data_IF_101766605095
#
_entry.id   IF_101766605095
#
_cell.length_a   1.000
_cell.length_b   1.000
_cell.length_c   1.000
_cell.angle_alpha   90.00
_cell.angle_beta   90.00
_cell.angle_gamma   90.00
#
_symmetry.space_group_name_H-M   'P 1'
#
loop_
_entity.id
_entity.type
_entity.pdbx_description
1 polymer ?
#
# COMPACT_ATOMS: atom_id res chain seq x y z
N UNK A 1 32.44 -25.06 -7.20
CA UNK A 1 31.55 -24.22 -6.35
C UNK A 1 29.80 -25.00 -6.75
N UNK A 2 29.24 -25.81 -5.26
CA UNK A 2 27.69 -26.09 -6.46
C UNK A 2 27.18 -25.48 -7.05
N UNK A 3 26.48 -25.93 -8.11
CA UNK A 3 25.60 -25.10 -9.30
C UNK A 3 24.06 -24.00 -7.93
N UNK A 4 24.07 -24.95 -7.41
CA UNK A 4 22.34 -24.20 -6.57
C UNK A 4 23.12 -23.17 -5.60
N UNK A 5 24.30 -22.91 -5.00
CA UNK A 5 25.07 -22.02 -4.53
C UNK A 5 24.90 -20.78 -5.30
N UNK A 6 25.79 -20.70 -6.51
CA UNK A 6 25.59 -19.63 -6.88
C UNK A 6 24.66 -19.26 -7.40
N UNK A 7 23.64 -19.97 -7.99
CA UNK A 7 22.15 -19.47 -8.65
C UNK A 7 21.76 -18.78 -7.03
N UNK A 8 21.94 -19.22 -5.81
CA UNK A 8 21.37 -18.27 -5.20
C UNK A 8 21.58 -17.35 -4.58
N UNK A 9 23.21 -17.32 -4.85
CA UNK A 9 24.07 -15.88 -4.70
C UNK A 9 23.66 -14.96 -5.50
N UNK A 10 23.41 -14.67 -6.68
CA UNK A 10 22.71 -14.21 -7.51
C UNK A 10 21.12 -13.53 -7.33
N UNK A 11 20.55 -14.90 -6.85
CA UNK A 11 19.17 -14.08 -6.88
C UNK A 11 18.73 -13.20 -5.36
N UNK A 12 20.09 -13.64 -4.68
CA UNK A 12 20.37 -12.27 -3.55
C UNK A 12 20.62 -11.16 -4.01
N UNK A 13 21.59 -11.04 -4.82
CA UNK A 13 22.07 -9.54 -5.28
C UNK A 13 21.47 -9.11 -6.38
N UNK A 14 20.25 -9.85 -7.16
CA UNK A 14 19.43 -9.55 -8.11
C UNK A 14 18.06 -8.75 -6.91
N UNK A 15 17.80 -9.71 -6.10
CA UNK A 15 16.89 -8.94 -4.84
C UNK A 15 17.37 -7.38 -4.34
N UNK A 16 18.71 -7.41 -3.89
CA UNK A 16 19.90 -6.13 -3.46
C UNK A 16 19.13 -5.09 -4.27
N UNK A 17 20.01 -5.16 -5.61
CA UNK A 17 19.14 -4.36 -6.79
C UNK A 17 18.34 -3.73 -7.18
N UNK A 18 17.09 -4.95 -6.89
CA UNK A 18 15.97 -4.52 -7.55
C UNK A 18 15.30 -3.34 -6.24
N UNK A 19 15.47 -3.69 -5.24
CA UNK A 19 15.02 -3.09 -4.01
C UNK A 19 15.86 -1.71 -3.98
N UNK A 20 17.24 -1.71 -4.24
CA UNK A 20 17.65 -0.29 -4.06
C UNK A 20 17.20 0.40 -5.30
N UNK A 21 17.39 -0.05 -6.57
CA UNK A 21 16.49 0.65 -7.68
C UNK A 21 15.23 1.54 -7.30
N UNK A 22 13.86 0.69 -6.77
CA UNK A 22 12.86 0.98 -6.45
C UNK A 22 12.38 2.25 -5.09
N UNK A 23 13.39 1.21 -4.15
CA UNK A 23 13.58 2.64 -3.47
C UNK A 23 14.35 4.27 -3.62
N UNK A 24 14.74 3.90 -4.91
CA UNK A 24 15.57 5.85 -4.76
C UNK A 24 14.19 6.21 -5.72
N UNK A 25 13.40 5.60 -6.54
CA UNK A 25 12.65 5.90 -7.73
C UNK A 25 11.21 6.27 -6.76
N UNK A 26 10.43 5.27 -5.85
CA UNK A 26 9.65 5.73 -4.91
C UNK A 26 9.76 6.64 -4.19
N UNK A 27 10.81 7.00 -3.62
CA UNK A 27 11.17 7.89 -2.85
C UNK A 27 11.28 9.79 -3.31
N UNK A 28 12.05 9.45 -4.53
CA UNK A 28 12.18 10.63 -5.51
C UNK A 28 11.71 11.33 -6.19
N UNK A 29 11.12 10.25 -7.66
CA UNK A 29 10.33 10.08 -8.89
C UNK A 29 9.04 9.25 -8.56
N UNK A 30 8.72 9.12 -8.06
CA UNK A 30 7.05 8.13 -7.86
C UNK A 30 6.00 8.51 -9.15
N UNK A 31 6.43 10.04 -10.26
CA UNK A 31 5.33 10.03 -11.09
C UNK A 31 6.35 10.21 -11.96
N UNK A 32 7.46 9.87 -12.51
CA UNK A 32 8.39 9.92 -13.44
C UNK A 32 7.77 9.60 -14.88
N UNK A 33 7.01 8.33 -14.67
CA UNK A 33 6.66 7.69 -15.48
C UNK A 33 5.15 8.73 -16.24
N UNK A 34 4.62 9.05 -17.36
CA UNK A 34 3.87 9.25 -18.22
C UNK A 34 2.96 8.68 -19.04
N UNK A 35 1.94 9.19 -19.13
CA UNK A 35 0.57 8.72 -19.78
C UNK A 35 0.90 8.94 -20.69
N UNK A 36 1.22 9.75 -21.59
CA UNK A 36 2.00 9.64 -23.22
C UNK A 36 3.17 8.93 -23.46
N UNK A 37 3.88 8.61 -22.86
CA UNK A 37 4.87 7.76 -22.92
C UNK A 37 4.14 6.20 -22.43
N UNK A 38 3.78 6.06 -22.01
CA UNK A 38 2.95 4.54 -21.81
C UNK A 38 1.87 4.24 -23.10
N UNK A 39 1.34 5.25 -23.37
CA UNK A 39 0.28 5.54 -24.59
C UNK A 39 1.06 5.16 -26.11
N UNK A 40 2.16 5.88 -26.55
CA UNK A 40 2.88 5.68 -27.47
C UNK A 40 3.52 3.94 -27.62
N UNK A 41 4.18 3.58 -26.44
CA UNK A 41 4.52 2.15 -25.96
C UNK A 41 3.35 1.00 -26.54
N UNK A 42 2.32 1.15 -25.74
CA UNK A 42 1.35 0.62 -26.16
C UNK A 42 0.45 0.19 -27.48
N UNK A 43 0.67 1.13 -28.20
CA UNK A 43 0.67 1.27 -29.85
C UNK A 43 1.38 0.12 -30.46
N UNK A 44 2.38 0.17 -30.34
CA UNK A 44 2.86 -1.10 -30.41
C UNK A 44 2.97 -2.55 -29.97
N UNK A 45 1.19 -2.57 -29.57
CA UNK A 45 0.75 -3.87 -28.93
C UNK A 45 1.33 -4.76 -27.87
N UNK A 46 1.50 -3.69 -27.09
CA UNK A 46 1.95 -4.55 -25.24
C UNK A 46 0.90 -3.61 -24.64
N UNK A 47 1.16 -4.61 -23.14
CA UNK A 47 0.16 -4.07 -22.04
C UNK A 47 0.54 -2.67 -21.45
N UNK A 48 -0.20 -1.96 -20.80
CA UNK A 48 0.32 -0.86 -20.17
C UNK A 48 1.34 -1.17 -19.08
N UNK A 49 1.22 -2.66 -18.57
CA UNK A 49 2.20 -3.19 -16.99
C UNK A 49 3.59 -3.28 -17.70
N UNK A 50 3.59 -3.67 -19.01
CA UNK A 50 5.23 -3.85 -19.79
C UNK A 50 5.28 -2.81 -20.24
N UNK A 51 4.47 -1.57 -20.68
CA UNK A 51 4.90 -0.24 -20.93
C UNK A 51 5.82 0.31 -19.82
N UNK A 52 4.66 0.12 -19.21
CA UNK A 52 5.43 0.60 -17.34
C UNK A 52 7.39 0.10 -16.75
N UNK A 53 6.74 -1.01 -16.77
CA UNK A 53 8.01 -1.84 -16.94
C UNK A 53 9.12 -1.50 -17.08
N UNK A 54 9.32 -1.19 -19.13
CA UNK A 54 10.09 -0.78 -20.06
C UNK A 54 10.50 0.10 -19.58
N UNK A 55 9.95 1.71 -19.51
CA UNK A 55 9.91 2.78 -19.25
C UNK A 55 11.11 2.79 -17.65
N UNK A 56 10.42 2.50 -16.68
CA UNK A 56 11.44 2.23 -15.51
C UNK A 56 12.87 0.67 -15.69
N UNK A 57 12.49 0.34 -16.19
CA UNK A 57 14.08 -0.46 -16.64
C UNK A 57 15.07 0.76 -17.41
N UNK A 58 14.08 1.37 -18.65
CA UNK A 58 14.94 2.47 -19.01
C UNK A 58 15.74 3.72 -17.66
N UNK A 59 15.01 4.08 -17.10
CA UNK A 59 15.10 5.29 -15.65
C UNK A 59 16.27 4.62 -15.09
N UNK A 60 16.10 3.17 -14.73
CA UNK A 60 17.01 2.40 -14.01
C UNK A 60 18.92 2.41 -14.44
N UNK A 61 18.43 2.48 -16.15
CA UNK A 61 20.28 2.31 -16.34
C UNK A 61 20.31 1.05 -16.82
N UNK A 62 18.66 0.00 -16.97
CA UNK A 62 18.99 -1.43 -17.84
C UNK A 62 19.37 -1.54 -19.20
N UNK A 63 19.82 -2.27 -19.65
CA UNK A 63 20.14 -2.29 -20.93
C UNK A 63 19.67 -3.43 -21.14
N UNK A 64 17.92 -3.85 -21.76
CA UNK A 64 17.34 -5.08 -21.91
C UNK A 64 17.10 -5.33 -23.18
N UNK A 65 18.13 -4.86 -23.96
CA UNK A 65 18.05 -5.39 -25.36
C UNK A 65 19.46 -5.78 -25.40
N UNK A 66 20.53 -5.25 -25.11
CA UNK A 66 21.91 -5.45 -25.33
C UNK A 66 22.70 -6.89 -24.08
N UNK A 67 21.93 -6.30 -23.35
CA UNK A 67 22.84 -7.27 -22.00
C UNK A 67 21.94 -8.21 -21.28
N UNK A 68 22.62 -9.45 -21.53
CA UNK A 68 21.44 -10.37 -21.32
C UNK A 68 21.79 -10.37 -19.45
N UNK A 69 21.92 -10.33 -18.75
CA UNK A 69 22.08 -10.12 -17.41
C UNK A 69 20.79 -8.77 -17.11
N UNK A 70 20.81 -8.00 -17.53
CA UNK A 70 19.41 -7.09 -17.47
C UNK A 70 18.71 -7.34 -17.73
N UNK A 71 18.60 -8.04 -19.29
CA UNK A 71 17.19 -8.75 -19.45
C UNK A 71 16.78 -9.98 -18.62
N UNK A 72 17.18 -10.94 -18.15
CA UNK A 72 17.48 -11.77 -16.99
C UNK A 72 16.89 -10.94 -16.16
N UNK A 73 17.39 -10.26 -15.36
CA UNK A 73 16.71 -9.31 -14.34
C UNK A 73 15.14 -8.82 -14.56
N UNK A 74 14.87 -7.82 -15.91
CA UNK A 74 13.94 -7.25 -16.27
C UNK A 74 12.70 -9.17 -16.59
N UNK A 75 12.96 -10.07 -16.83
CA UNK A 75 11.98 -10.90 -17.06
C UNK A 75 11.61 -11.63 -15.81
N UNK A 76 12.50 -11.65 -14.58
CA UNK A 76 12.63 -12.50 -13.53
C UNK A 76 11.80 -11.45 -12.71
N UNK A 77 12.10 -10.15 -13.01
CA UNK A 77 11.29 -9.13 -11.82
C UNK A 77 10.40 -8.48 -12.31
N UNK A 78 10.69 -7.37 -13.59
CA UNK A 78 9.51 -6.44 -14.11
C UNK A 78 8.39 -6.63 -14.36
N UNK A 79 8.51 -8.12 -14.59
CA UNK A 79 6.98 -8.69 -15.84
C UNK A 79 6.48 -8.97 -14.80
N UNK A 80 6.45 -9.29 -13.26
CA UNK A 80 5.79 -9.62 -12.22
C UNK A 80 5.80 -9.26 -11.25
N UNK A 81 6.54 -7.68 -11.50
CA UNK A 81 6.43 -6.38 -10.03
C UNK A 81 5.33 -5.72 -10.20
N UNK A 82 4.68 -5.21 -11.45
CA UNK A 82 4.10 -4.31 -12.07
C UNK A 82 2.43 -4.05 -12.26
N UNK A 83 1.98 -3.74 -11.89
CA UNK A 83 0.36 -3.88 -11.50
C UNK A 83 -0.42 -2.70 -11.66
N UNK A 84 -1.07 -2.23 -13.04
CA UNK A 84 -2.36 -1.72 -13.81
C UNK A 84 -3.17 -2.01 -12.40
N UNK A 85 -4.02 -1.32 -11.62
CA UNK A 85 -4.71 -1.11 -10.75
C UNK A 85 -6.32 -0.92 -11.28
N UNK A 86 -7.41 -0.99 -10.96
CA UNK A 86 -8.63 -0.63 -11.45
C UNK A 86 -9.00 0.10 -10.31
N UNK A 87 -9.02 1.89 -10.13
CA UNK A 87 -9.57 2.80 -9.03
C UNK A 87 -10.63 2.10 -8.53
N UNK A 88 -11.67 1.59 -9.73
CA UNK A 88 -13.09 1.32 -9.16
C UNK A 88 -13.41 0.32 -7.99
N UNK A 89 -12.19 -0.64 -8.17
CA UNK A 89 -12.03 -1.80 -7.18
C UNK A 89 -12.05 -1.06 -5.54
N UNK A 90 -10.95 -0.08 -5.15
CA UNK A 90 -10.56 0.06 -3.95
C UNK A 90 -11.89 1.44 -3.92
N UNK A 91 -12.20 2.20 -4.72
CA UNK A 91 -13.60 3.20 -4.17
C UNK A 91 -14.62 1.69 -4.06
N UNK A 92 -14.67 0.89 -4.44
CA UNK A 92 -15.86 0.11 -4.34
C UNK A 92 -15.99 -0.40 -3.11
N UNK A 93 -14.82 -0.35 -1.94
CA UNK A 93 -14.37 -0.82 -0.38
C UNK A 93 -15.27 0.09 0.67
N UNK A 94 -16.01 -0.60 1.77
CA UNK A 94 -17.11 0.07 2.23
C UNK A 94 -16.46 1.18 3.10
N UNK A 95 -15.20 0.78 3.12
CA UNK A 95 -14.34 2.82 4.27
C UNK A 95 -14.73 3.75 3.03
N UNK A 96 -14.45 3.80 1.66
CA UNK A 96 -13.90 4.11 0.74
C UNK A 96 -15.87 5.01 0.85
N UNK A 97 -16.86 4.39 0.81
CA UNK A 97 -17.52 4.32 0.16
C UNK A 97 -18.56 5.31 1.70
N UNK A 98 -18.40 4.81 3.00
CA UNK A 98 -18.84 5.40 4.06
C UNK A 98 -18.29 6.05 4.80
N UNK A 99 -17.24 6.33 4.93
CA UNK A 99 -16.28 7.02 5.92
C UNK A 99 -15.85 8.24 5.21
N UNK A 100 -15.95 9.68 4.74
CA UNK A 100 -15.84 10.91 4.72
C UNK A 100 -14.84 11.41 5.16
N UNK A 101 -13.67 11.69 4.64
CA UNK A 101 -12.58 12.40 5.21
C UNK A 101 -12.87 14.06 5.22
N UNK A 102 -12.83 14.78 6.30
CA UNK A 102 -13.19 16.31 6.44
C UNK A 102 -11.82 16.92 6.27
N UNK A 103 -11.17 17.83 5.75
CA UNK A 103 -9.80 18.61 5.60
C UNK A 103 -9.94 19.93 6.92
N UNK A 104 -9.50 19.01 8.29
CA UNK A 104 -9.34 19.68 9.33
C UNK A 104 -7.81 19.26 10.25
N UNK A 105 -7.61 20.40 10.87
CA UNK A 105 -6.97 19.71 11.86
C UNK A 105 -7.00 19.98 13.51
N UNK A 106 -6.47 19.37 14.21
CA UNK A 106 -6.40 19.41 15.51
C UNK A 106 -5.11 18.83 16.50
N UNK A 107 -4.54 19.97 16.80
CA UNK A 107 -3.27 19.98 17.45
C UNK A 107 -2.29 20.14 15.79
N UNK A 108 -1.67 18.91 16.42
CA UNK A 108 -0.39 19.02 14.63
C UNK A 108 -0.86 18.27 13.81
N UNK A 109 -2.05 17.11 13.91
CA UNK A 109 -2.65 16.02 12.98
C UNK A 109 -3.34 16.98 12.15
N UNK A 110 -3.74 16.41 11.14
CA UNK A 110 -4.59 16.76 10.09
C UNK A 110 -4.87 15.65 9.21
N UNK A 111 -6.82 15.79 9.16
CA UNK A 111 -7.17 14.96 7.98
C UNK A 111 -7.34 15.57 6.80
N UNK A 112 -6.89 14.52 5.77
CA UNK A 112 -7.21 15.39 4.57
C UNK A 112 -6.98 14.10 3.07
N UNK A 113 -7.71 14.17 2.12
CA UNK A 113 -7.48 13.41 1.09
C UNK A 113 -6.04 13.60 0.10
N UNK A 114 -5.15 12.89 -0.01
CA UNK A 114 -4.58 12.72 -0.81
C UNK A 114 -4.29 12.05 -2.23
N UNK A 115 -3.83 12.14 -2.96
CA UNK A 115 -3.54 11.21 -4.41
C UNK A 115 -2.46 10.91 -4.91
N UNK A 116 -2.30 9.82 -5.91
CA UNK A 116 -1.48 9.31 -6.96
C UNK A 116 -2.07 9.71 -7.91
N UNK A 117 -0.86 10.11 -8.94
CA UNK A 117 -1.44 11.32 -10.55
C UNK A 117 -1.13 9.82 -11.14
N UNK A 118 -1.96 10.26 -12.09
CA UNK A 118 -1.75 8.95 -13.36
C UNK A 118 -0.88 8.39 -13.80
N UNK A 119 -0.63 7.27 -13.79
CA UNK A 119 1.16 6.79 -13.77
C UNK A 119 1.85 6.76 -13.07
N UNK A 120 1.62 7.56 -11.80
CA UNK A 120 1.99 7.61 -10.60
C UNK A 120 2.61 6.02 -9.86
N UNK A 121 3.94 5.49 -9.41
CA UNK A 121 4.22 3.85 -9.02
C UNK A 121 3.62 4.30 -7.23
N UNK A 122 3.31 3.33 -6.70
CA UNK A 122 3.26 3.40 -5.43
C UNK A 122 3.18 1.60 -4.83
N UNK A 123 3.50 1.36 -3.68
CA UNK A 123 3.15 -0.11 -3.40
C UNK A 123 1.98 -0.56 -2.96
N UNK A 124 2.07 -1.66 -3.79
CA UNK A 124 0.02 -2.39 -3.48
C UNK A 124 0.10 -3.28 -3.12
N UNK A 125 0.98 -3.84 -2.74
CA UNK A 125 0.95 -5.81 -1.95
C UNK A 125 1.89 -5.90 -1.25
N UNK A 126 1.98 -6.89 -0.59
CA UNK A 126 3.53 -7.27 0.50
C UNK A 126 4.02 -8.19 -0.93
N UNK A 127 5.48 -8.05 -0.58
CA UNK A 127 6.65 -9.07 -1.29
C UNK A 127 5.67 -10.00 -1.78
N UNK A 128 5.98 -10.88 -2.53
CA UNK A 128 5.80 -11.94 -2.92
C UNK A 128 7.30 -12.81 -2.97
N UNK A 129 7.48 -13.64 -2.67
CA UNK A 129 8.51 -14.72 -2.46
C UNK A 129 8.20 -15.91 -3.36
N UNK A 130 9.34 -16.47 -3.98
CA UNK A 130 9.19 -17.59 -5.07
C UNK A 130 9.95 -18.16 -4.31
N UNK A 131 9.96 -19.73 -4.60
CA UNK A 131 10.06 -21.11 -4.19
C UNK A 131 11.63 -21.11 -3.92
N UNK A 132 12.27 -20.53 -5.16
CA UNK A 132 14.09 -20.23 -4.97
C UNK A 132 14.63 -19.32 -4.63
N UNK A 133 13.63 -18.30 -4.06
CA UNK A 133 13.88 -17.25 -2.64
C UNK A 133 14.26 -16.00 -3.49
N UNK A 134 13.90 -15.66 -4.63
CA UNK A 134 13.04 -14.48 -5.25
C UNK A 134 12.11 -13.55 -4.87
N UNK A 135 12.06 -12.09 -4.02
CA UNK A 135 11.74 -11.39 -3.78
C UNK A 135 11.24 -10.47 -4.84
N UNK A 136 9.94 -10.69 -5.42
CA UNK A 136 8.91 -9.60 -6.04
C UNK A 136 8.27 -8.65 -5.33
N UNK A 137 8.78 -7.22 -5.50
CA UNK A 137 7.59 -6.53 -4.92
C UNK A 137 6.52 -6.22 -5.91
N UNK A 138 5.59 -5.83 -5.53
CA UNK A 138 3.99 -4.92 -5.73
C UNK A 138 4.16 -3.84 -5.84
N UNK A 139 4.08 -3.26 -7.28
CA UNK A 139 4.29 -1.73 -7.54
C UNK A 139 2.58 -1.83 -8.48
N UNK A 140 1.88 -0.71 -7.37
CA UNK A 140 1.34 -0.54 -8.57
C UNK A 140 1.26 0.73 -9.05
N UNK A 141 -0.04 1.06 -10.43
CA UNK A 141 -0.20 2.07 -10.72
C UNK A 141 -1.91 2.21 -11.14
N UNK A 142 -2.55 3.68 -11.52
CA UNK A 142 -3.42 3.82 -12.06
C UNK A 142 -3.33 4.62 -13.27
N UNK A 143 -4.32 4.77 -14.50
CA UNK A 143 -4.21 5.40 -15.22
C UNK A 143 -5.36 6.89 -15.18
N UNK A 144 -5.35 6.80 -14.10
CA UNK A 144 -6.50 8.19 -13.50
C UNK A 144 -5.89 8.09 -12.42
N UNK A 145 -6.21 9.38 -12.09
CA UNK A 145 -6.03 10.37 -10.55
C UNK A 145 -6.46 9.58 -8.81
N UNK A 146 -6.25 9.02 -8.52
CA UNK A 146 -6.33 8.27 -7.37
C UNK A 146 -6.48 8.96 -5.98
N UNK A 147 -7.99 9.56 -5.33
CA UNK A 147 -7.71 9.90 -4.05
C UNK A 147 -8.11 8.69 -2.79
N UNK A 148 -7.18 9.39 -1.83
CA UNK A 148 -7.05 8.39 -0.67
C UNK A 148 -6.93 8.95 0.69
N UNK A 149 -7.67 8.65 1.37
CA UNK A 149 -8.09 9.20 3.19
C UNK A 149 -6.27 9.39 3.48
N UNK A 150 -5.99 10.28 4.10
CA UNK A 150 -4.74 10.42 4.88
C UNK A 150 -4.83 10.93 6.05
N UNK A 151 -3.54 11.22 6.91
CA UNK A 151 -3.61 11.91 7.71
C UNK A 151 -2.22 12.06 8.36
N UNK A 152 -1.82 13.82 8.13
CA UNK A 152 -0.72 14.06 8.38
C UNK A 152 -0.20 14.58 9.84
N UNK A 153 1.02 14.47 10.08
CA UNK A 153 1.62 14.58 11.55
C UNK A 153 2.91 15.38 11.12
N UNK A 154 2.47 16.63 11.40
CA UNK A 154 3.68 17.81 11.11
C UNK A 154 3.94 18.30 10.13
N UNK A 155 2.75 18.58 9.27
CA UNK A 155 3.26 18.03 7.83
C UNK A 155 3.54 17.37 6.91
N UNK A 156 3.69 16.28 7.53
CA UNK A 156 4.70 14.80 7.12
C UNK A 156 3.62 14.21 7.08
N UNK A 157 3.38 12.96 6.05
CA UNK A 157 2.16 11.55 5.80
C UNK A 157 2.46 10.98 6.56
N UNK A 158 1.69 10.46 8.14
CA UNK A 158 1.64 9.88 9.13
C UNK A 158 1.23 8.36 9.25
N UNK A 159 -0.18 8.19 8.40
CA UNK A 159 -1.30 7.36 7.64
C UNK A 159 -2.06 7.71 6.42
N UNK A 160 -2.18 6.59 6.07
CA UNK A 160 -3.34 6.76 4.95
C UNK A 160 -3.52 5.11 4.22
N UNK A 161 -5.05 5.22 4.46
CA UNK A 161 -5.91 3.64 3.65
C UNK A 161 -5.74 4.07 1.83
N UNK A 162 -4.09 4.08 1.46
CA UNK A 162 -4.27 3.14 0.24
C UNK A 162 -4.49 1.57 -0.17
N UNK A 163 -4.03 1.39 -1.56
CA UNK A 163 -4.81 0.03 -1.83
C UNK A 163 -3.64 -0.76 -1.38
N UNK A 164 -2.09 -0.58 -0.77
CA UNK A 164 -1.38 -1.33 0.28
C UNK A 164 -2.19 -2.04 1.36
N UNK A 165 -2.54 -0.72 1.83
CA UNK A 165 -3.54 -0.93 3.37
C UNK A 165 -4.65 -1.68 3.16
N UNK A 166 -5.36 -1.75 2.17
CA UNK A 166 -6.71 -2.22 1.94
C UNK A 166 -5.92 -4.33 1.43
N UNK A 167 -5.16 -4.27 0.41
CA UNK A 167 -4.85 -5.61 0.16
C UNK A 167 -4.38 -6.18 1.08
N UNK A 168 -3.19 -5.95 2.13
CA UNK A 168 -2.43 -6.36 2.85
C UNK A 168 -3.37 -6.74 4.66
N UNK A 169 -4.39 -5.51 4.24
CA UNK A 169 -5.50 -6.30 5.93
C UNK A 169 -6.24 -7.32 5.70
N UNK A 170 -6.80 -7.81 4.13
CA UNK A 170 -7.96 -8.76 3.88
C UNK A 170 -7.76 -9.46 4.93
N UNK A 171 -6.96 -10.44 4.89
CA UNK A 171 -6.66 -11.29 5.19
C UNK A 171 -6.66 -11.56 7.11
N UNK A 172 -6.14 -10.47 7.64
CA UNK A 172 -6.44 -10.31 8.98
C UNK A 172 -7.63 -10.15 9.42
N UNK A 173 -8.46 -9.71 8.73
CA UNK A 173 -10.25 -9.05 8.52
C UNK A 173 -10.98 -10.12 8.68
N UNK A 174 -10.68 -11.12 7.12
CA UNK A 174 -11.14 -12.24 7.45
C UNK A 174 -11.34 -13.14 8.72
N UNK A 175 -10.06 -13.37 8.90
CA UNK A 175 -9.46 -14.25 10.07
C UNK A 175 -10.66 -13.09 11.75
N UNK A 176 -10.36 -11.86 11.47
CA UNK A 176 -10.95 -11.72 12.07
C UNK A 176 -12.63 -12.54 13.10
N UNK A 177 -12.58 -12.83 14.63
CA UNK A 177 -13.98 -13.01 14.94
C UNK A 177 -14.02 -12.90 16.24
N UNK A 178 -14.94 -13.10 17.53
CA UNK A 178 -15.06 -12.64 18.57
C UNK A 178 -14.85 -11.21 18.97
N UNK A 179 -13.93 -11.31 20.33
CA UNK A 179 -13.37 -10.40 20.67
C UNK A 179 -11.88 -9.98 19.99
N UNK A 180 -11.94 -8.92 19.30
CA UNK A 180 -10.55 -8.51 18.65
C UNK A 180 -9.74 -7.47 19.60
N UNK A 181 -8.54 -7.65 19.36
CA UNK A 181 -7.80 -6.54 20.08
C UNK A 181 -7.23 -6.01 18.82
N UNK A 182 -6.81 -4.61 18.43
CA UNK A 182 -5.88 -4.28 17.93
C UNK A 182 -5.17 -3.01 18.28
N UNK A 183 -3.31 -3.42 18.42
CA UNK A 183 -2.38 -1.89 18.66
C UNK A 183 -2.57 -1.12 17.56
N UNK A 184 -2.43 0.18 17.76
CA UNK A 184 -2.52 0.97 16.67
C UNK A 184 -4.18 1.61 15.67
N UNK A 185 -4.44 2.55 16.23
CA UNK A 185 -5.70 2.93 15.57
C UNK A 185 -5.58 3.40 14.14
N UNK A 186 -5.12 3.44 13.76
CA UNK A 186 -4.63 4.17 12.52
C UNK A 186 -5.97 5.23 12.09
N UNK A 187 -6.09 4.84 10.45
CA UNK A 187 -7.47 6.13 10.26
C UNK A 187 -8.69 4.83 10.39
N UNK A 188 -8.52 3.79 11.22
CA UNK A 188 -10.00 2.94 12.05
C UNK A 188 -10.16 2.11 10.92
N UNK A 189 -9.37 1.68 9.71
CA UNK A 189 -9.77 1.18 8.57
C UNK A 189 -10.33 -0.58 9.16
N UNK A 190 -9.30 -0.97 9.53
CA UNK A 190 -9.35 -2.51 9.69
C UNK A 190 -10.50 -2.24 11.43
N UNK A 191 -10.23 -1.39 11.63
CA UNK A 191 -11.22 -1.29 12.96
C UNK A 191 -12.81 -1.26 12.55
N UNK A 192 -13.04 -0.27 11.80
CA UNK A 192 -14.02 -0.54 10.43
C UNK A 192 -14.64 -1.62 10.06
N UNK A 193 -13.48 -2.16 8.86
CA UNK A 193 -14.03 -3.73 8.78
C UNK A 193 -14.14 -4.59 9.74
N UNK A 194 -13.76 -4.87 10.74
CA UNK A 194 -14.32 -5.95 12.00
C UNK A 194 -15.48 -5.78 12.13
N UNK A 195 -15.39 -4.77 12.75
CA UNK A 195 -16.91 -4.15 13.34
C UNK A 195 -17.84 -4.37 12.55
N UNK A 196 -17.92 -4.02 11.08
CA UNK A 196 -18.93 -4.87 10.63
C UNK A 196 -19.25 -6.67 9.86
N UNK A 197 -18.53 -7.19 10.58
CA UNK A 197 -18.66 -8.66 10.64
C UNK A 197 -19.36 -8.93 11.73
N UNK A 198 -20.35 -9.98 11.59
CA UNK A 198 -22.24 -10.67 12.00
C UNK A 198 -21.44 -10.90 13.47
N UNK A 199 -19.62 -11.92 13.04
CA UNK A 199 -18.87 -13.00 14.06
C UNK A 199 -18.31 -12.16 14.68
N UNK A 200 -17.87 -10.95 15.20
CA UNK A 200 -16.99 -10.12 15.17
C UNK A 200 -17.94 -9.20 16.95
N UNK A 201 -17.74 -9.78 18.12
CA UNK A 201 -18.87 -8.93 19.29
C UNK A 201 -18.01 -7.93 19.37
N UNK A 202 -16.82 -7.43 19.47
CA UNK A 202 -16.43 -6.16 20.09
C UNK A 202 -14.84 -5.97 19.41
N UNK A 203 -14.29 -4.80 19.46
CA UNK A 203 -13.09 -4.45 18.56
C UNK A 203 -12.14 -3.83 20.07
N UNK A 204 -11.60 -3.75 20.85
CA UNK A 204 -10.68 -3.44 21.15
C UNK A 204 -9.40 -2.47 20.72
N UNK A 205 -9.55 -1.22 20.83
CA UNK A 205 -8.61 -0.53 19.92
C UNK A 205 -7.48 0.43 21.16
N UNK A 206 -6.26 -0.08 21.43
CA UNK A 206 -5.26 0.12 22.13
C UNK A 206 -4.69 1.33 20.95
N UNK A 207 -4.19 2.90 21.40
CA UNK A 207 -3.80 3.88 20.21
C UNK A 207 -3.36 5.05 21.86
N UNK A 208 -1.91 5.13 21.37
CA UNK A 208 -1.20 6.19 22.36
C UNK A 208 -1.21 7.73 22.29
N UNK A 209 -1.37 8.30 21.08
CA UNK A 209 -1.52 9.90 20.60
C UNK A 209 -3.37 9.77 20.53
N UNK A 210 -3.21 10.75 21.34
CA UNK A 210 -4.32 11.31 21.89
C UNK A 210 -4.85 12.76 20.60
N UNK A 211 -4.43 13.11 19.83
CA UNK A 211 -4.68 13.47 18.56
C UNK A 211 -5.63 12.88 17.55
N UNK A 212 -4.85 11.53 17.61
CA UNK A 212 -5.65 10.59 16.43
C UNK A 212 -6.51 10.11 17.05
N UNK A 213 -6.77 9.95 18.35
CA UNK A 213 -7.97 9.71 18.92
C UNK A 213 -9.08 10.52 18.59
N UNK A 214 -8.78 11.50 19.49
CA UNK A 214 -9.52 13.16 18.90
C UNK A 214 -10.31 12.95 17.67
N UNK A 215 -9.44 13.07 16.87
CA UNK A 215 -9.47 13.16 15.32
C UNK A 215 -10.73 11.56 15.14
N UNK A 216 -10.46 10.82 15.10
CA UNK A 216 -11.15 9.55 15.47
C UNK A 216 -12.47 9.95 15.76
N UNK A 217 -12.87 9.63 16.81
CA UNK A 217 -14.00 9.95 17.79
C UNK A 217 -15.01 11.20 17.30
N UNK A 218 -14.40 12.29 16.71
CA UNK A 218 -15.00 13.20 16.03
C UNK A 218 -15.51 12.98 14.81
N UNK A 219 -14.90 12.60 14.01
CA UNK A 219 -14.92 12.89 13.01
C UNK A 219 -15.24 11.34 11.89
N UNK A 220 -14.58 9.91 12.16
CA UNK A 220 -14.80 9.15 11.65
C UNK A 220 -15.41 8.17 12.63
N UNK A 221 -15.41 7.43 13.85
CA UNK A 221 -16.29 6.66 14.26
C UNK A 221 -17.68 6.82 14.26
N UNK A 222 -18.44 8.18 14.21
CA UNK A 222 -19.67 8.64 13.96
C UNK A 222 -20.18 7.85 12.92
N UNK A 223 -19.46 8.08 11.60
CA UNK A 223 -19.57 7.46 10.44
C UNK A 223 -19.38 5.78 10.25
N UNK A 224 -19.38 4.92 11.12
CA UNK A 224 -19.29 3.29 11.64
C UNK A 224 -21.21 3.18 11.65
N UNK A 225 -22.04 4.33 11.96
CA UNK A 225 -23.51 3.64 11.92
C UNK A 225 -23.67 2.73 13.86
N UNK A 226 -23.65 1.89 13.12
CA UNK A 226 -24.48 0.66 14.45
C UNK A 226 -22.92 0.34 14.82
N UNK A 227 -22.23 -0.17 13.99
CA UNK A 227 -20.81 -0.76 14.41
C UNK A 227 -20.06 -0.04 15.03
N UNK A 228 -19.89 1.16 15.34
CA UNK A 228 -19.73 2.00 16.50
C UNK A 228 -19.74 1.95 18.01
N UNK A 229 -20.90 0.41 18.14
CA UNK A 229 -21.13 0.47 19.27
C UNK A 229 -20.53 -1.15 19.60
N UNK A 230 -19.46 -1.77 18.72
CA UNK A 230 -18.39 -2.79 19.01
C UNK A 230 -17.13 -1.72 19.41
N UNK A 231 -17.05 -0.61 18.92
CA UNK A 231 -15.34 -0.37 19.16
C UNK A 231 -15.42 0.26 20.68
N UNK A 232 -14.31 -0.48 21.38
CA UNK A 232 -14.07 0.23 22.25
C UNK A 232 -12.25 0.51 22.49
N UNK A 233 -11.97 2.30 22.53
CA UNK A 233 -11.16 2.79 22.35
C UNK A 233 -10.33 3.13 23.54
N UNK A 234 -8.89 2.64 23.81
CA UNK A 234 -8.18 2.71 25.01
C UNK A 234 -6.99 3.35 24.88
N UNK A 235 -6.74 4.64 25.68
CA UNK A 235 -6.10 5.19 25.69
C UNK A 235 -4.85 4.81 26.32
N UNK A 236 -3.88 4.13 25.76
CA UNK A 236 -2.44 3.31 26.69
C UNK A 236 -1.19 3.56 25.95
N UNK A 237 -0.36 3.03 26.19
CA UNK A 237 0.84 2.41 24.94
C UNK A 237 0.77 0.83 25.38
N UNK A 238 1.22 0.55 23.62
CA UNK A 238 0.62 -0.73 23.46
C UNK A 238 1.00 -1.65 23.71
N UNK A 239 2.81 -1.40 24.64
CA UNK A 239 3.50 -2.62 25.55
C UNK A 239 3.11 -2.42 27.11
N UNK A 240 2.03 -1.40 27.02
CA UNK A 240 2.13 -0.91 28.46
C UNK A 240 0.84 -2.22 28.91
N UNK A 241 -0.19 -1.67 27.73
CA UNK A 241 -1.50 -2.90 28.08
C UNK A 241 -1.48 -4.13 27.56
N UNK A 242 -0.25 -4.83 27.13
CA UNK A 242 -0.12 -5.88 26.62
C UNK A 242 0.55 -6.42 28.07
N UNK A 243 0.83 -5.99 28.97
CA UNK A 243 1.32 -6.46 30.08
C UNK A 243 0.35 -7.16 31.12
#
# INVERSE_FOLDING_TARGET
MEPNKVIKDKITEDNYKVFALLSNYLNHEPDFVKEEEITEIVQCGVSAEYAFAAILAAVFGLDVVDNVEDQDLFNNYFNHMLHKLDANKYYGDPYYKNIKIPTINIGHSKLIYQKYKPFEGFVCNDIIQTEEGRQIPQIGFFETEFLFPAMMENDRLWMSITPNEIETMKEPIYKAFGNVLTFGLGMGYYAYRASQKDNVESVTVVESNENVIDLFNKFVLPQFGKAQKKIKLIRADAFEYAQ
#
